data_IF_231955030742
#
_entry.id   IF_231955030742
#
_cell.length_a   1.000
_cell.length_b   1.000
_cell.length_c   1.000
_cell.angle_alpha   90.00
_cell.angle_beta   90.00
_cell.angle_gamma   90.00
#
_symmetry.space_group_name_H-M   'P 1'
#
loop_
_entity.id
_entity.type
_entity.pdbx_description
1 polymer ?
#
# COMPACT_ATOMS: atom_id res chain seq x y z
N UNK A 1 14.19 -18.62 -30.32
CA UNK A 1 13.27 -19.06 -31.15
C UNK A 1 14.18 -20.31 -32.35
N UNK A 2 13.16 -21.24 -32.52
CA UNK A 2 13.68 -22.62 -33.10
C UNK A 2 14.50 -22.61 -34.33
N UNK A 3 15.60 -23.84 -34.95
CA UNK A 3 15.69 -23.13 -36.12
C UNK A 3 15.52 -23.26 -37.46
N UNK A 4 13.72 -24.01 -37.46
CA UNK A 4 13.39 -23.45 -38.59
C UNK A 4 12.68 -22.41 -38.86
N UNK A 5 12.17 -21.56 -37.61
CA UNK A 5 11.49 -20.45 -37.72
C UNK A 5 12.90 -19.04 -37.83
N UNK A 6 14.06 -19.19 -37.03
CA UNK A 6 14.95 -18.44 -37.90
C UNK A 6 15.67 -18.03 -38.66
N UNK A 7 15.44 -19.33 -39.72
CA UNK A 7 15.77 -19.17 -41.01
C UNK A 7 15.50 -18.13 -41.61
N UNK A 8 13.79 -17.84 -41.15
CA UNK A 8 12.98 -16.48 -42.14
C UNK A 8 13.90 -15.18 -41.69
N UNK A 9 14.70 -15.30 -41.01
CA UNK A 9 14.98 -13.68 -40.33
C UNK A 9 16.27 -13.89 -41.34
N UNK A 10 17.23 -13.97 -41.75
CA UNK A 10 18.64 -14.31 -42.42
C UNK A 10 18.70 -13.44 -43.05
N UNK A 11 19.66 -12.35 -43.15
CA UNK A 11 20.11 -12.31 -42.08
C UNK A 11 19.61 -11.36 -41.29
N UNK A 12 19.78 -11.49 -39.71
CA UNK A 12 19.60 -11.20 -38.07
C UNK A 12 19.73 -9.20 -38.34
N UNK A 13 21.05 -8.83 -38.19
CA UNK A 13 20.87 -7.44 -38.53
C UNK A 13 19.96 -6.78 -39.22
N UNK A 14 19.84 -7.17 -40.37
CA UNK A 14 18.84 -6.53 -41.71
C UNK A 14 17.16 -6.33 -41.25
N UNK A 15 17.14 -7.52 -40.22
CA UNK A 15 15.66 -7.14 -39.69
C UNK A 15 15.53 -6.54 -39.09
N UNK A 16 16.15 -6.55 -37.55
CA UNK A 16 16.44 -6.12 -36.53
C UNK A 16 16.57 -4.65 -37.02
N UNK A 17 17.28 -3.81 -38.12
CA UNK A 17 17.17 -2.51 -38.02
C UNK A 17 16.31 -2.29 -38.95
N UNK A 18 15.31 -2.82 -39.62
CA UNK A 18 13.79 -3.03 -40.50
C UNK A 18 13.04 -2.67 -39.21
N UNK A 19 12.95 -3.41 -38.14
CA UNK A 19 12.43 -3.66 -37.00
C UNK A 19 12.47 -2.20 -36.26
N UNK A 20 13.40 -1.74 -36.07
CA UNK A 20 13.56 -0.54 -35.14
C UNK A 20 13.14 0.37 -35.90
N UNK A 21 13.45 0.89 -37.78
CA UNK A 21 12.92 1.80 -37.98
C UNK A 21 11.28 2.06 -38.03
N UNK A 22 10.32 0.50 -37.98
CA UNK A 22 9.36 0.67 -37.70
C UNK A 22 8.37 1.09 -36.10
N UNK A 23 9.04 1.00 -35.16
CA UNK A 23 8.10 0.69 -34.27
C UNK A 23 8.34 2.13 -33.52
N UNK A 24 7.29 2.47 -32.53
CA UNK A 24 7.42 3.78 -31.63
C UNK A 24 7.82 2.56 -30.78
N UNK A 25 8.56 3.32 -29.54
CA UNK A 25 9.06 3.28 -28.34
C UNK A 25 8.18 2.97 -27.53
N UNK A 26 7.77 2.02 -26.81
CA UNK A 26 6.28 1.99 -25.39
C UNK A 26 5.10 1.70 -25.72
N UNK A 27 4.87 1.40 -27.00
CA UNK A 27 3.65 1.66 -27.82
C UNK A 27 3.04 0.36 -27.22
N UNK A 28 3.96 -0.65 -27.62
CA UNK A 28 3.34 -2.06 -27.31
C UNK A 28 4.41 -2.58 -26.62
N UNK A 29 4.26 -3.91 -25.86
CA UNK A 29 4.91 -5.35 -25.47
C UNK A 29 5.97 -5.26 -26.19
N UNK A 30 7.33 -5.60 -25.69
CA UNK A 30 8.63 -5.75 -27.12
C UNK A 30 8.08 -6.99 -27.80
N UNK A 31 7.79 -8.40 -26.97
CA UNK A 31 7.28 -9.23 -28.29
C UNK A 31 6.30 -9.10 -28.91
N UNK A 32 5.08 -8.93 -28.92
CA UNK A 32 3.65 -8.26 -29.28
C UNK A 32 3.84 -7.26 -30.66
N UNK A 33 5.36 -6.59 -30.43
CA UNK A 33 6.27 -5.61 -31.43
C UNK A 33 6.65 -6.84 -32.07
N UNK A 34 7.23 -7.12 -31.85
CA UNK A 34 8.43 -8.25 -32.53
C UNK A 34 7.41 -9.10 -33.47
N UNK A 35 6.53 -9.78 -32.83
CA UNK A 35 5.56 -11.03 -33.82
C UNK A 35 4.65 -10.16 -34.60
N UNK A 36 4.23 -9.11 -34.66
CA UNK A 36 3.23 -8.17 -35.33
C UNK A 36 4.68 -7.77 -36.44
N UNK A 37 5.63 -7.06 -36.46
CA UNK A 37 6.43 -6.21 -37.35
C UNK A 37 7.40 -7.32 -38.12
N UNK A 38 7.60 -8.74 -37.90
CA UNK A 38 8.21 -9.73 -38.21
C UNK A 38 7.22 -10.53 -39.04
N UNK A 39 5.59 -10.47 -38.60
CA UNK A 39 4.89 -11.21 -39.29
C UNK A 39 4.28 -10.02 -40.70
N UNK A 40 4.58 -8.69 -40.64
CA UNK A 40 4.54 -7.57 -41.84
C UNK A 40 5.76 -7.83 -42.76
N UNK A 41 7.10 -7.82 -42.42
CA UNK A 41 7.78 -8.23 -43.25
C UNK A 41 8.03 -9.52 -43.89
N UNK A 42 7.86 -10.82 -43.79
CA UNK A 42 8.22 -12.03 -44.16
C UNK A 42 6.91 -12.96 -44.00
N UNK A 43 5.54 -12.56 -43.66
CA UNK A 43 4.44 -13.27 -44.00
C UNK A 43 4.50 -14.33 -43.03
N UNK A 44 5.49 -14.61 -42.00
CA UNK A 44 5.59 -16.04 -41.15
C UNK A 44 5.27 -15.40 -39.83
N UNK A 45 4.45 -15.77 -39.59
CA UNK A 45 3.88 -15.77 -37.22
C UNK A 45 4.86 -16.62 -36.60
N UNK A 46 5.53 -16.08 -35.82
CA UNK A 46 6.51 -16.56 -34.71
C UNK A 46 5.58 -17.19 -33.62
N UNK A 47 5.11 -17.75 -33.20
CA UNK A 47 4.21 -18.38 -32.27
C UNK A 47 4.87 -17.30 -30.48
N UNK A 48 4.13 -17.74 -29.35
CA UNK A 48 4.67 -16.77 -28.49
C UNK A 48 5.75 -17.90 -27.71
N UNK A 49 5.52 -19.29 -28.32
CA UNK A 49 6.10 -20.09 -27.22
C UNK A 49 7.67 -20.40 -27.75
N UNK A 50 7.68 -19.66 -29.19
CA UNK A 50 9.31 -20.14 -29.72
C UNK A 50 10.33 -18.99 -29.56
N UNK A 51 9.66 -17.89 -28.59
CA UNK A 51 10.48 -17.06 -27.97
C UNK A 51 11.40 -17.63 -26.44
N UNK A 52 12.27 -18.35 -27.28
CA UNK A 52 13.15 -18.82 -25.85
C UNK A 52 14.08 -17.98 -25.18
N UNK A 53 13.56 -16.76 -24.05
CA UNK A 53 14.22 -15.73 -23.58
C UNK A 53 15.19 -16.45 -22.75
N UNK A 54 15.23 -17.71 -21.99
CA UNK A 54 16.40 -18.55 -20.91
C UNK A 54 17.41 -18.79 -21.61
N UNK A 55 17.56 -18.38 -23.57
CA UNK A 55 18.65 -19.04 -24.24
C UNK A 55 19.39 -17.34 -24.78
N UNK A 56 18.73 -16.23 -24.40
CA UNK A 56 19.23 -14.53 -24.31
C UNK A 56 20.60 -14.99 -23.83
N UNK A 57 22.04 -14.69 -23.67
CA UNK A 57 22.83 -13.95 -22.98
C UNK A 57 22.64 -13.27 -22.06
N UNK A 58 22.89 -13.29 -20.97
CA UNK A 58 22.72 -12.26 -19.99
C UNK A 58 23.35 -10.74 -19.97
N UNK A 59 24.32 -10.75 -20.45
CA UNK A 59 24.93 -9.26 -21.21
C UNK A 59 23.85 -8.35 -22.52
N UNK A 60 23.16 -9.45 -22.75
CA UNK A 60 22.03 -8.57 -23.85
C UNK A 60 20.84 -8.55 -23.12
N UNK A 61 20.70 -8.91 -21.62
CA UNK A 61 19.07 -8.35 -21.60
C UNK A 61 19.54 -7.07 -20.45
N UNK A 62 18.16 -6.22 -20.51
CA UNK A 62 18.20 -5.41 -19.76
C UNK A 62 18.60 -5.00 -18.84
N UNK A 63 19.70 -4.27 -18.28
CA UNK A 63 20.10 -3.80 -17.12
C UNK A 63 19.47 -2.68 -16.33
N UNK A 64 18.94 -2.47 -15.48
CA UNK A 64 18.40 -1.15 -14.79
C UNK A 64 19.71 -0.60 -13.74
N UNK A 65 20.13 0.75 -14.07
CA UNK A 65 21.05 1.47 -13.02
C UNK A 65 20.49 2.58 -12.61
N UNK A 66 20.28 2.32 -11.32
CA UNK A 66 20.24 3.52 -10.03
C UNK A 66 21.10 4.67 -10.06
N UNK A 67 21.03 5.96 -10.39
CA UNK A 67 21.81 7.03 -9.97
C UNK A 67 21.51 8.42 -9.48
N UNK A 68 22.60 8.55 -8.62
CA UNK A 68 22.24 9.52 -7.67
C UNK A 68 22.09 11.23 -8.62
N UNK A 69 22.05 12.52 -8.00
CA UNK A 69 21.77 13.73 -8.38
C UNK A 69 23.12 13.98 -9.02
N UNK A 70 24.29 13.46 -8.82
CA UNK A 70 25.48 12.99 -8.93
C UNK A 70 26.26 12.41 -10.11
N UNK A 71 24.77 11.76 -11.00
CA UNK A 71 25.78 10.48 -11.56
C UNK A 71 26.31 9.37 -10.98
N UNK A 72 26.31 9.70 -9.41
CA UNK A 72 26.86 7.97 -8.80
C UNK A 72 26.17 7.08 -8.83
N UNK A 73 26.49 5.68 -9.24
CA UNK A 73 25.87 4.52 -9.39
C UNK A 73 25.16 4.12 -7.59
N UNK A 74 23.97 4.02 -7.22
CA UNK A 74 23.54 3.67 -6.34
C UNK A 74 23.33 2.14 -6.41
N UNK A 75 22.82 1.67 -7.21
CA UNK A 75 22.44 -0.23 -7.26
C UNK A 75 22.58 -0.51 -9.09
N UNK A 76 22.69 -1.26 -9.40
CA UNK A 76 22.36 -1.90 -10.57
C UNK A 76 21.62 -3.33 -10.56
N UNK A 77 20.58 -3.72 -11.47
CA UNK A 77 20.18 -5.13 -11.62
C UNK A 77 19.59 -5.00 -12.99
N UNK A 78 18.66 -6.58 -12.78
CA UNK A 78 17.99 -6.79 -13.92
C UNK A 78 16.50 -6.46 -13.43
N UNK A 79 15.95 -6.68 -12.30
CA UNK A 79 14.97 -6.47 -11.83
C UNK A 79 14.40 -5.04 -11.26
N UNK A 80 13.70 -4.06 -11.56
CA UNK A 80 13.69 -2.75 -11.51
C UNK A 80 12.66 -3.26 -9.78
N UNK A 81 11.62 -4.02 -9.83
CA UNK A 81 11.26 -4.24 -8.98
C UNK A 81 12.20 -4.48 -7.54
N UNK A 82 13.05 -5.53 -7.72
CA UNK A 82 14.26 -5.64 -6.77
C UNK A 82 14.74 -4.39 -6.90
N UNK A 83 15.29 -3.35 -7.19
CA UNK A 83 16.29 -2.28 -7.29
C UNK A 83 14.77 -1.35 -6.57
N UNK A 84 13.83 -1.56 -6.86
CA UNK A 84 12.81 -0.28 -6.08
C UNK A 84 12.83 -0.59 -4.37
N UNK A 85 12.97 -2.30 -4.37
CA UNK A 85 12.72 -2.80 -2.72
C UNK A 85 14.19 -2.72 -2.33
N UNK A 86 15.23 -2.63 -2.31
CA UNK A 86 16.52 -2.84 -2.09
C UNK A 86 16.80 -0.74 -1.59
N UNK A 87 16.12 -0.15 -2.72
CA UNK A 87 16.71 1.03 -1.86
C UNK A 87 15.61 2.40 -1.49
N UNK A 88 14.47 1.62 -1.01
CA UNK A 88 13.30 1.61 -0.25
C UNK A 88 13.73 2.96 0.72
N UNK A 89 14.30 2.59 1.88
CA UNK A 89 14.76 3.37 2.50
C UNK A 89 15.80 4.39 2.23
N UNK A 90 16.59 4.26 0.90
CA UNK A 90 17.51 5.61 0.73
C UNK A 90 16.35 6.42 0.19
N UNK A 91 15.50 6.05 -0.86
CA UNK A 91 14.20 7.04 -1.28
C UNK A 91 13.36 7.76 -0.04
N UNK A 92 13.71 7.07 1.10
CA UNK A 92 13.13 7.97 1.83
C UNK A 92 13.41 8.70 3.22
N UNK A 93 15.03 8.34 3.07
CA UNK A 93 16.35 9.36 3.66
C UNK A 93 16.25 10.41 2.72
N UNK A 94 15.85 10.52 1.16
CA UNK A 94 16.54 11.42 0.22
C UNK A 94 15.01 12.36 0.07
N UNK A 95 13.65 11.77 0.44
CA UNK A 95 12.44 12.26 0.28
C UNK A 95 12.28 13.54 1.81
N UNK A 96 13.02 12.85 2.85
CA UNK A 96 12.79 13.71 3.78
C UNK A 96 14.02 14.95 3.88
N UNK A 97 14.75 14.53 3.19
CA UNK A 97 16.32 16.08 3.10
C UNK A 97 16.01 16.66 2.16
N UNK A 98 14.58 16.38 0.84
CA UNK A 98 14.47 17.44 0.22
C UNK A 98 13.22 18.26 0.45
N UNK A 99 12.23 17.52 1.49
CA UNK A 99 11.32 18.39 1.96
C UNK A 99 11.32 19.68 1.95
N UNK A 100 10.55 20.66 1.76
CA UNK A 100 10.41 22.38 2.19
C UNK A 100 10.12 21.75 3.71
N UNK A 101 10.44 23.05 4.83
CA UNK A 101 10.86 23.04 5.82
C UNK A 101 9.67 22.93 6.15
N UNK A 102 8.92 22.05 7.80
CA UNK A 102 7.47 22.51 7.81
C UNK A 102 6.66 21.45 7.27
N UNK A 103 6.92 20.62 6.46
CA UNK A 103 6.13 19.52 5.79
C UNK A 103 5.98 18.55 6.56
N UNK A 104 6.87 17.81 6.96
CA UNK A 104 6.96 16.55 8.21
C UNK A 104 6.94 17.46 9.68
N UNK A 105 6.51 16.65 10.38
CA UNK A 105 6.07 17.25 11.63
C UNK A 105 5.53 15.51 12.65
N UNK A 106 5.39 15.82 13.59
CA UNK A 106 5.81 14.76 14.90
C UNK A 106 5.12 15.50 16.03
N UNK A 107 4.43 14.23 16.90
CA UNK A 107 3.96 14.78 18.23
C UNK A 107 2.50 15.55 18.02
N UNK A 108 2.20 15.60 17.03
CA UNK A 108 0.67 16.28 17.12
C UNK A 108 -0.28 15.42 17.45
N UNK A 109 -1.37 16.24 18.04
CA UNK A 109 -2.63 15.65 18.62
C UNK A 109 -3.90 16.25 18.20
N UNK A 110 -3.70 17.63 17.60
CA UNK A 110 -4.80 18.03 17.02
C UNK A 110 -4.61 18.74 15.78
N UNK A 111 -5.71 18.57 14.79
CA UNK A 111 -5.23 19.02 13.52
C UNK A 111 -4.87 20.47 13.52
N UNK A 112 -3.79 20.87 13.42
CA UNK A 112 -2.85 21.94 13.18
C UNK A 112 -2.08 22.83 12.58
N UNK A 113 -2.08 21.96 11.13
CA UNK A 113 -1.24 21.65 10.05
C UNK A 113 -2.12 22.12 9.10
N UNK A 114 -3.07 22.69 8.92
CA UNK A 114 -3.90 23.16 7.53
C UNK A 114 -4.28 22.11 6.47
N UNK A 115 -4.01 22.18 5.26
CA UNK A 115 -4.23 21.13 4.39
C UNK A 115 -3.12 20.16 4.28
N UNK A 116 -3.33 19.01 4.17
CA UNK A 116 -2.36 18.15 3.67
C UNK A 116 -2.52 17.83 2.28
N UNK A 117 -1.62 18.15 1.15
CA UNK A 117 -1.80 17.58 -0.07
C UNK A 117 -1.88 16.13 -0.68
N UNK A 118 -2.61 16.11 -1.54
CA UNK A 118 -2.69 14.56 -1.99
C UNK A 118 -1.22 14.07 -2.43
N UNK A 119 -0.43 14.64 -2.54
CA UNK A 119 0.61 15.13 -3.66
C UNK A 119 1.74 16.20 -3.59
N UNK A 120 2.90 16.04 -3.18
CA UNK A 120 3.74 17.00 -3.63
C UNK A 120 5.03 16.71 -4.89
N UNK A 121 5.66 17.45 -5.21
CA UNK A 121 6.39 17.68 -6.34
C UNK A 121 7.27 18.73 -5.76
N UNK A 122 8.62 17.60 -6.18
CA UNK A 122 9.98 19.34 -5.88
C UNK A 122 10.76 19.40 -7.09
N UNK A 123 11.54 20.19 -7.55
CA UNK A 123 12.47 19.29 -8.56
C UNK A 123 13.85 19.80 -7.88
N UNK A 124 14.74 19.12 -7.78
CA UNK A 124 15.89 18.99 -7.47
C UNK A 124 17.03 19.07 -8.61
N UNK A 125 17.61 19.83 -9.38
CA UNK A 125 18.57 19.77 -10.47
C UNK A 125 17.48 19.40 -11.32
N UNK A 126 17.79 17.97 -12.01
CA UNK A 126 17.81 17.51 -13.48
C UNK A 126 16.02 16.90 -13.19
N UNK A 127 15.72 16.56 -11.97
CA UNK A 127 15.40 15.27 -11.10
C UNK A 127 14.04 15.81 -10.76
N UNK A 128 12.40 15.71 -10.83
CA UNK A 128 11.71 15.94 -10.39
C UNK A 128 11.50 14.78 -9.28
N UNK A 129 11.02 14.97 -7.69
CA UNK A 129 10.77 14.17 -6.93
C UNK A 129 9.37 14.45 -6.27
N UNK A 130 8.84 12.72 -6.49
CA UNK A 130 7.38 13.39 -6.32
C UNK A 130 6.97 12.43 -4.89
N UNK A 131 6.11 13.30 -4.27
CA UNK A 131 6.23 12.22 -3.05
C UNK A 131 4.45 12.65 -2.20
N UNK A 132 3.92 11.84 -1.07
CA UNK A 132 3.13 11.71 -0.93
C UNK A 132 3.01 11.60 0.53
N UNK A 133 2.37 13.25 1.07
CA UNK A 133 2.41 13.21 2.65
C UNK A 133 1.42 12.15 2.85
N UNK A 134 1.26 12.37 4.19
CA UNK A 134 0.39 11.50 4.84
C UNK A 134 0.34 11.58 6.60
N UNK A 135 -0.57 11.45 7.35
CA UNK A 135 -0.44 11.44 8.67
C UNK A 135 -0.28 10.03 9.14
N UNK A 136 0.89 9.40 10.21
CA UNK A 136 1.19 7.78 10.81
C UNK A 136 1.29 8.22 12.01
N UNK A 137 0.30 7.36 12.19
CA UNK A 137 0.27 6.91 14.06
C UNK A 137 1.52 6.55 14.62
N UNK A 138 1.50 7.68 15.64
CA UNK A 138 2.83 7.05 17.04
C UNK A 138 2.02 6.99 18.12
N UNK A 139 1.17 6.11 17.93
CA UNK A 139 0.18 5.54 19.16
C UNK A 139 -0.12 6.86 20.65
N UNK A 140 0.85 7.45 20.86
CA UNK A 140 0.31 8.99 21.56
C UNK A 140 -0.27 10.00 20.63
N UNK A 141 0.35 10.24 19.67
CA UNK A 141 0.72 11.23 18.80
C UNK A 141 0.25 10.98 17.18
N UNK A 142 0.11 11.77 16.38
CA UNK A 142 0.48 11.53 14.76
C UNK A 142 1.89 12.26 14.49
N UNK A 143 2.31 11.95 13.52
CA UNK A 143 3.16 12.72 12.17
C UNK A 143 2.55 13.10 11.30
N UNK A 144 3.20 13.57 10.22
CA UNK A 144 3.13 13.94 9.13
C UNK A 144 4.30 13.46 8.20
N UNK A 145 4.37 12.93 7.35
CA UNK A 145 5.60 11.72 6.75
C UNK A 145 5.37 11.60 5.19
N UNK A 146 6.55 11.96 4.40
CA UNK A 146 6.51 11.40 3.43
C UNK A 146 6.85 10.30 2.60
N UNK A 147 5.66 9.96 2.02
CA UNK A 147 6.04 8.64 0.56
C UNK A 147 6.18 8.77 -0.19
N UNK A 148 6.87 7.56 -0.78
CA UNK A 148 7.27 7.07 -2.44
C UNK A 148 6.72 6.59 -3.28
N UNK A 149 5.07 5.76 -2.50
CA UNK A 149 3.57 5.19 -2.49
C UNK A 149 2.56 5.74 -2.68
N UNK A 150 1.99 5.83 -3.42
CA UNK A 150 0.43 6.31 -3.03
C UNK A 150 -0.37 5.24 -2.24
N UNK A 151 -0.10 4.09 -2.61
CA UNK A 151 -0.72 2.92 -1.84
C UNK A 151 -0.37 2.84 -0.27
N UNK A 152 1.28 3.49 -0.17
CA UNK A 152 1.63 2.96 1.76
C UNK A 152 1.10 4.71 2.09
N UNK A 153 1.04 5.60 1.36
CA UNK A 153 0.61 6.99 2.04
C UNK A 153 -0.93 6.41 2.44
N UNK A 154 -1.77 6.08 1.45
CA UNK A 154 -3.63 5.78 1.76
C UNK A 154 -3.41 5.17 3.09
N UNK A 155 -2.63 3.92 3.15
CA UNK A 155 -2.28 3.24 4.72
C UNK A 155 -2.11 3.65 5.85
N UNK A 156 -0.95 4.66 5.84
CA UNK A 156 -0.63 5.34 6.42
C UNK A 156 -1.58 6.12 6.76
N UNK A 157 -2.37 7.16 6.03
CA UNK A 157 -3.31 8.15 6.10
C UNK A 157 -4.55 7.71 6.78
N UNK A 158 -4.84 6.66 6.16
CA UNK A 158 -6.12 6.05 7.43
C UNK A 158 -5.88 5.71 8.66
N UNK A 159 -4.83 5.06 9.20
CA UNK A 159 -4.49 5.19 10.81
C UNK A 159 -3.84 6.04 11.29
N UNK A 160 -2.95 6.62 10.45
CA UNK A 160 -2.52 8.39 10.91
C UNK A 160 -4.53 9.18 11.48
N UNK A 161 -5.53 9.25 10.83
CA UNK A 161 -6.40 9.72 10.61
C UNK A 161 -7.19 8.89 12.19
N UNK A 162 -7.38 7.51 12.27
CA UNK A 162 -7.44 6.72 12.99
C UNK A 162 -7.23 7.34 14.40
N UNK A 163 -5.96 7.44 14.78
CA UNK A 163 -4.98 7.88 15.52
C UNK A 163 -5.64 9.02 16.14
N UNK A 164 -5.82 10.14 15.14
CA UNK A 164 -5.95 11.48 15.51
C UNK A 164 -7.48 12.07 16.20
N UNK A 165 -8.41 11.13 15.63
CA UNK A 165 -9.83 11.05 16.00
C UNK A 165 -10.05 10.24 17.69
N UNK A 166 -8.93 9.45 17.75
CA UNK A 166 -8.98 8.98 19.17
C UNK A 166 -8.30 9.50 20.51
N UNK A 167 -7.72 10.50 19.73
CA UNK A 167 -6.76 11.53 20.43
C UNK A 167 -7.94 12.26 21.28
N UNK A 168 -9.12 12.92 20.13
CA UNK A 168 -9.90 13.91 20.02
C UNK A 168 -11.32 13.30 20.69
N UNK A 169 -11.58 12.33 21.10
CA UNK A 169 -12.98 11.17 21.07
C UNK A 169 -12.78 10.97 22.01
N UNK A 170 -13.90 11.28 23.23
CA UNK A 170 -13.88 10.27 24.67
C UNK A 170 -13.82 8.82 24.49
N UNK A 171 -13.07 8.14 25.02
CA UNK A 171 -12.97 6.61 24.75
C UNK A 171 -14.10 5.63 25.07
N UNK A 172 -14.67 4.99 24.23
CA UNK A 172 -16.00 4.79 24.66
C UNK A 172 -16.22 3.08 25.70
N UNK A 173 -14.95 3.15 26.31
CA UNK A 173 -14.64 1.88 26.98
C UNK A 173 -15.53 1.90 28.09
N UNK A 174 -15.87 2.97 28.98
CA UNK A 174 -16.82 3.10 30.25
C UNK A 174 -18.36 2.89 29.47
N UNK A 175 -18.47 3.14 28.34
CA UNK A 175 -19.74 2.95 27.42
C UNK A 175 -20.00 1.24 27.33
N UNK A 176 -19.30 0.95 26.63
CA UNK A 176 -19.35 -0.62 26.23
C UNK A 176 -19.50 -1.56 27.53
N UNK A 177 -18.65 -0.99 28.41
CA UNK A 177 -18.31 -1.74 29.96
C UNK A 177 -19.97 -1.79 30.60
N UNK A 178 -20.38 -0.40 30.42
CA UNK A 178 -22.15 -0.60 31.01
C UNK A 178 -23.16 -1.40 30.29
N UNK A 179 -22.67 -1.27 29.02
CA UNK A 179 -23.51 -1.51 27.89
C UNK A 179 -23.70 -3.27 27.69
N UNK A 180 -22.31 -3.82 27.31
CA UNK A 180 -22.20 -5.07 27.18
C UNK A 180 -22.78 -6.05 28.66
N UNK A 181 -23.85 -6.87 28.16
CA UNK A 181 -24.28 -8.23 29.16
C UNK A 181 -23.18 -8.76 29.69
N UNK A 182 -23.11 -9.37 31.35
CA UNK A 182 -21.99 -10.06 31.51
C UNK A 182 -21.71 -11.63 31.19
N UNK A 183 -22.73 -12.03 30.79
CA UNK A 183 -22.47 -13.14 29.56
C UNK A 183 -21.29 -12.98 28.15
N UNK A 184 -21.60 -11.94 27.60
CA UNK A 184 -20.98 -11.57 26.66
C UNK A 184 -19.60 -10.92 27.55
N UNK A 185 -19.55 -10.40 28.11
CA UNK A 185 -18.08 -9.85 28.71
C UNK A 185 -17.34 -10.73 29.27
N UNK A 186 -17.69 -12.38 29.61
CA UNK A 186 -16.93 -13.50 29.70
C UNK A 186 -16.76 -14.25 28.13
N UNK A 187 -17.95 -14.04 27.07
CA UNK A 187 -17.06 -14.63 26.21
C UNK A 187 -15.83 -13.55 25.44
N UNK A 188 -15.90 -12.40 25.49
CA UNK A 188 -14.61 -12.17 25.24
C UNK A 188 -13.47 -12.57 26.23
N UNK A 189 -12.96 -13.49 27.01
CA UNK A 189 -12.18 -14.01 27.43
C UNK A 189 -11.47 -15.15 26.72
N UNK A 190 -12.48 -15.81 25.79
CA UNK A 190 -12.29 -16.59 24.77
C UNK A 190 -11.48 -16.70 23.73
N UNK A 191 -11.00 -15.23 23.79
CA UNK A 191 -10.15 -14.02 22.86
C UNK A 191 -8.74 -15.29 23.01
N UNK A 192 -8.20 -15.87 21.55
CA UNK A 192 -6.72 -16.93 21.10
C UNK A 192 -6.17 -16.03 21.66
N UNK A 193 -6.06 -14.37 21.26
CA UNK A 193 -4.81 -14.04 20.91
C UNK A 193 -4.92 -12.79 21.91
N UNK A 194 -3.58 -12.20 22.94
CA UNK A 194 -3.92 -11.48 23.73
C UNK A 194 -4.32 -11.23 24.49
N UNK A 195 -4.26 -10.02 25.00
CA UNK A 195 -5.48 -9.40 26.38
C UNK A 195 -6.96 -9.44 25.94
N UNK A 196 -7.55 -9.25 26.81
CA UNK A 196 -9.59 -8.77 26.13
C UNK A 196 -9.25 -7.32 26.31
N UNK A 197 -8.29 -6.35 26.72
CA UNK A 197 -8.37 -5.06 26.79
C UNK A 197 -7.81 -4.79 25.18
N UNK A 198 -6.58 -5.63 24.82
CA UNK A 198 -6.29 -5.51 23.73
C UNK A 198 -7.31 -5.67 22.40
N UNK A 199 -8.08 -6.60 22.94
CA UNK A 199 -9.18 -6.81 21.75
C UNK A 199 -10.42 -5.93 22.05
N UNK A 200 -10.60 -5.24 22.97
CA UNK A 200 -11.47 -4.07 23.17
C UNK A 200 -10.81 -3.30 22.20
N UNK A 201 -9.98 -2.42 22.47
CA UNK A 201 -9.22 -1.38 21.65
C UNK A 201 -9.60 -1.57 19.98
N UNK A 202 -9.35 -3.23 19.41
CA UNK A 202 -9.04 -3.46 18.24
C UNK A 202 -10.98 -3.25 17.76
N UNK A 203 -11.70 -3.54 19.05
CA UNK A 203 -13.23 -3.35 18.46
C UNK A 203 -13.37 -1.53 18.02
N UNK A 204 -12.65 -0.81 19.08
CA UNK A 204 -12.72 0.73 19.47
C UNK A 204 -12.00 1.04 17.57
N UNK A 205 -11.02 0.68 17.45
CA UNK A 205 -10.44 1.09 16.15
C UNK A 205 -11.21 0.86 14.92
N UNK A 206 -11.32 -0.71 14.72
CA UNK A 206 -12.55 -0.87 13.78
C UNK A 206 -14.14 -0.09 13.61
N UNK A 207 -14.28 0.24 14.82
CA UNK A 207 -15.69 1.75 15.50
C UNK A 207 -15.34 2.22 14.36
N UNK A 208 -14.06 3.22 14.54
CA UNK A 208 -13.85 4.32 13.80
C UNK A 208 -13.28 4.25 12.35
N UNK A 209 -12.87 3.56 12.25
CA UNK A 209 -12.35 2.68 10.24
C UNK A 209 -13.70 1.89 9.80
N UNK A 210 -14.48 1.95 10.60
CA UNK A 210 -16.33 1.70 9.84
C UNK A 210 -16.69 3.33 9.56
N UNK A 211 -16.93 3.86 10.74
CA UNK A 211 -17.20 5.57 10.39
C UNK A 211 -16.19 6.58 9.70
N UNK A 212 -14.95 6.13 9.78
CA UNK A 212 -14.23 6.84 8.60
C UNK A 212 -14.67 6.52 7.35
N UNK A 213 -15.16 5.17 7.04
CA UNK A 213 -15.64 4.31 5.27
C UNK A 213 -17.09 4.82 5.34
N UNK A 214 -17.85 4.86 6.17
CA UNK A 214 -19.31 5.52 6.41
C UNK A 214 -19.80 6.84 5.64
N UNK A 215 -18.90 7.47 6.13
CA UNK A 215 -18.56 9.32 5.81
C UNK A 215 -17.64 10.14 4.71
N UNK A 216 -17.12 8.74 3.94
CA UNK A 216 -16.30 9.14 2.57
C UNK A 216 -14.99 9.64 3.56
N UNK A 217 -14.47 9.33 4.42
CA UNK A 217 -12.95 9.49 4.33
C UNK A 217 -11.88 8.45 3.85
N UNK A 218 -10.73 8.98 3.68
CA UNK A 218 -10.04 9.91 4.50
C UNK A 218 -9.91 10.83 4.69
N UNK A 219 -9.65 12.07 5.22
CA UNK A 219 -10.02 13.57 4.85
C UNK A 219 -8.58 14.49 4.60
N UNK A 220 -8.52 15.60 4.23
CA UNK A 220 -7.06 15.93 3.60
C UNK A 220 -6.81 17.41 4.22
N UNK A 221 -8.31 18.01 5.17
CA UNK A 221 -8.22 19.41 5.39
C UNK A 221 -8.86 19.28 6.88
N UNK A 222 -8.84 20.38 7.50
CA UNK A 222 -9.07 20.51 8.46
C UNK A 222 -11.14 20.61 8.86
N UNK A 223 -11.72 20.88 7.98
CA UNK A 223 -13.23 21.06 7.88
C UNK A 223 -13.46 19.62 7.50
N UNK A 224 -13.07 18.69 6.81
CA UNK A 224 -12.94 17.39 5.94
C UNK A 224 -12.61 16.46 8.29
N UNK A 225 -12.07 16.73 8.88
CA UNK A 225 -11.10 16.32 9.50
C UNK A 225 -12.69 16.91 10.96
N UNK A 226 -13.23 18.48 11.16
CA UNK A 226 -14.14 18.21 11.74
C UNK A 226 -15.81 17.80 11.74
N UNK A 227 -15.29 17.53 10.07
CA UNK A 227 -17.09 17.08 10.14
C UNK A 227 -16.72 15.62 10.11
N UNK A 228 -15.83 14.54 10.18
CA UNK A 228 -15.75 13.60 10.40
C UNK A 228 -15.56 13.10 12.09
N UNK A 229 -14.77 14.08 12.94
CA UNK A 229 -14.92 14.26 14.07
C UNK A 229 -16.02 14.17 14.99
N UNK A 230 -16.86 15.06 14.66
CA UNK A 230 -18.20 15.11 14.94
C UNK A 230 -19.15 14.07 14.46
N UNK A 231 -19.34 13.44 13.63
CA UNK A 231 -19.64 12.12 13.40
C UNK A 231 -19.23 10.61 13.90
N UNK A 232 -18.11 10.49 14.18
CA UNK A 232 -17.67 9.76 14.84
C UNK A 232 -17.99 9.75 16.27
N UNK A 233 -17.88 11.07 16.81
CA UNK A 233 -18.11 11.51 18.02
C UNK A 233 -19.70 11.18 18.82
N UNK A 234 -20.19 10.84 17.40
CA UNK A 234 -21.74 10.72 18.16
C UNK A 234 -22.31 9.40 17.82
N UNK A 235 -21.54 8.46 17.08
CA UNK A 235 -22.02 7.44 16.92
C UNK A 235 -21.15 5.99 17.25
N UNK A 236 -19.90 6.54 17.56
CA UNK A 236 -18.86 5.55 18.34
C UNK A 236 -18.75 4.64 19.58
N UNK A 237 -20.01 4.93 20.38
CA UNK A 237 -20.23 4.52 21.19
C UNK A 237 -20.90 3.18 21.09
N UNK A 238 -21.90 3.59 20.31
CA UNK A 238 -23.23 2.27 19.76
C UNK A 238 -22.48 1.49 18.87
N UNK A 239 -21.48 1.68 17.90
CA UNK A 239 -20.94 1.07 16.77
C UNK A 239 -19.94 0.10 17.41
N UNK A 240 -19.08 0.86 18.59
CA UNK A 240 -18.50 -0.29 19.21
C UNK A 240 -18.89 -1.52 20.38
N UNK A 241 -20.46 -1.06 20.91
CA UNK A 241 -21.24 -1.84 21.32
C UNK A 241 -21.70 -3.27 20.45
N UNK A 242 -22.02 -2.81 19.21
CA UNK A 242 -22.65 -3.75 18.37
C UNK A 242 -21.44 -4.69 17.59
N UNK A 243 -20.09 -4.04 16.96
CA UNK A 243 -18.91 -4.94 16.80
C UNK A 243 -18.61 -5.62 18.14
N UNK A 244 -18.76 -5.40 19.64
CA UNK A 244 -18.24 -6.11 20.48
C UNK A 244 -19.17 -7.24 20.76
N UNK A 245 -20.47 -7.05 20.46
CA UNK A 245 -21.59 -8.54 20.65
C UNK A 245 -21.31 -9.30 19.00
N UNK A 246 -20.95 -8.50 17.99
CA UNK A 246 -20.33 -9.74 16.85
C UNK A 246 -19.12 -10.19 17.44
N UNK A 247 -18.50 -10.28 17.71
CA UNK A 247 -17.16 -10.20 18.10
C UNK A 247 -16.82 -12.04 19.00
N UNK A 248 -18.28 -10.95 20.34
CA UNK A 248 -18.63 -12.27 20.97
C UNK A 248 -19.44 -13.57 21.10
N UNK A 249 -19.93 -13.15 19.96
CA UNK A 249 -20.69 -14.77 19.25
C UNK A 249 -19.54 -15.26 18.47
N UNK A 250 -18.73 -14.68 17.71
CA UNK A 250 -17.92 -15.41 16.90
C UNK A 250 -17.04 -16.47 17.55
N UNK A 251 -16.79 -15.68 18.70
CA UNK A 251 -15.61 -16.22 20.14
C UNK A 251 -15.92 -17.10 20.75
N UNK A 252 -17.42 -17.40 20.96
CA UNK A 252 -18.32 -18.23 21.83
C UNK A 252 -18.48 -19.17 20.81
N UNK A 253 -18.97 -19.10 19.44
CA UNK A 253 -19.02 -20.06 18.57
C UNK A 253 -17.72 -21.32 18.56
N UNK A 254 -16.73 -20.31 18.11
CA UNK A 254 -15.43 -20.91 17.75
C UNK A 254 -15.23 -21.97 19.50
N UNK A 255 -14.92 -21.66 20.68
CA UNK A 255 -15.23 -21.99 21.44
C UNK A 255 -15.60 -23.43 21.87
N UNK A 256 -17.26 -23.29 21.37
CA UNK A 256 -17.80 -24.38 21.20
C UNK A 256 -17.36 -25.48 20.49
N UNK A 257 -17.34 -25.18 18.94
CA UNK A 257 -16.41 -25.82 18.19
C UNK A 257 -15.45 -26.59 18.48
N UNK A 258 -14.13 -25.78 19.23
CA UNK A 258 -13.22 -26.54 19.62
C UNK A 258 -13.51 -27.24 20.83
N UNK A 259 -14.86 -27.24 21.33
CA UNK A 259 -14.97 -28.18 22.63
C UNK A 259 -15.66 -29.39 22.31
N UNK A 260 -16.17 -29.26 20.99
CA UNK A 260 -16.85 -30.30 20.48
C UNK A 260 -15.98 -31.48 20.26
N UNK A 261 -14.72 -30.69 19.10
CA UNK A 261 -14.08 -31.41 18.60
C UNK A 261 -12.91 -32.17 19.40
N UNK A 262 -12.73 -31.68 20.46
CA UNK A 262 -12.00 -32.06 21.96
C UNK A 262 -12.52 -33.43 22.49
N UNK A 263 -13.77 -33.14 22.30
CA UNK A 263 -15.25 -34.40 23.20
C UNK A 263 -15.02 -35.33 21.80
N UNK A 264 -14.70 -35.81 21.07
CA UNK A 264 -15.20 -36.62 20.04
C UNK A 264 -14.34 -38.14 19.82
N UNK A 265 -13.50 -38.16 21.11
CA UNK A 265 -13.13 -39.40 21.12
C UNK A 265 -13.29 -39.94 22.78
N UNK A 266 -14.11 -40.61 22.91
CA UNK A 266 -14.60 -41.56 24.16
C UNK A 266 -15.59 -42.31 23.55
#
# INVERSE_FOLDING_TARGET
>A
MPKPVRRNFVPAPNYAEAFLGRVTPLELPLLDALERELRRMTGVTVDREDWHWDQVPEHLKITFRVVNDKNKKLQEGRSLAELKNALKGKVQETLSAVADDGIEQSGLHIWSFGELPESYEQKRGNYKVKAWPALVDERDSVAIKLFDNPLEQQQAMWCGLRRLLLLNIPSPIKYLHEKLPNKAKLGLYFNPYGKVLELIDDCIACGVDKLIDANGGPVWNEAGFTALHEKVRAELNDTVVDIAKQVERILTTVFNINKRLKGGWI
#
